data_IF_240657076484
#
_entry.id   IF_240657076484
#
_cell.length_a   1.000
_cell.length_b   1.000
_cell.length_c   1.000
_cell.angle_alpha   90.00
_cell.angle_beta   90.00
_cell.angle_gamma   90.00
#
_symmetry.space_group_name_H-M   'P 1'
#
loop_
_entity.id
_entity.type
_entity.pdbx_description
1 polymer ?
#
# COMPACT_ATOMS: atom_id res chain seq x y z
N UNK A 1 -20.37 -14.67 -8.39
CA UNK A 1 -20.71 -13.78 -7.68
C UNK A 1 -21.58 -13.99 -6.75
N UNK A 2 -22.90 -13.46 -6.40
CA UNK A 2 -23.92 -13.69 -6.12
C UNK A 2 -24.59 -14.92 -5.17
N UNK A 3 -24.44 -15.88 -6.55
CA UNK A 3 -24.57 -17.38 -6.82
C UNK A 3 -23.67 -18.08 -5.20
N UNK A 4 -22.50 -18.02 -5.49
CA UNK A 4 -22.02 -18.75 -4.41
C UNK A 4 -22.02 -17.27 -3.07
N UNK A 5 -22.18 -16.60 -2.88
CA UNK A 5 -22.67 -16.02 -2.00
C UNK A 5 -24.30 -16.92 -1.27
N UNK A 6 -24.91 -16.94 -1.99
CA UNK A 6 -26.54 -17.05 -2.13
C UNK A 6 -26.19 -18.64 -1.23
N UNK A 7 -25.20 -19.60 -1.50
CA UNK A 7 -25.29 -20.51 -1.16
C UNK A 7 -24.22 -20.65 0.15
N UNK A 8 -23.17 -20.20 0.19
CA UNK A 8 -22.52 -19.44 1.38
C UNK A 8 -23.23 -19.24 3.08
N UNK A 9 -24.42 -18.23 1.96
CA UNK A 9 -25.21 -17.92 3.15
C UNK A 9 -26.04 -19.18 4.13
N UNK A 10 -26.59 -20.17 3.11
CA UNK A 10 -27.64 -20.93 3.72
C UNK A 10 -26.20 -22.15 4.45
N UNK A 11 -25.34 -22.11 4.80
CA UNK A 11 -24.03 -22.17 5.59
C UNK A 11 -24.19 -22.60 7.54
N UNK A 12 -23.96 -23.39 7.71
CA UNK A 12 -24.48 -22.98 9.63
C UNK A 12 -22.93 -22.31 9.95
N UNK A 13 -23.59 -21.15 10.91
CA UNK A 13 -22.40 -20.63 11.64
C UNK A 13 -21.44 -21.86 12.51
N UNK A 14 -22.02 -22.46 12.81
CA UNK A 14 -21.35 -23.40 14.00
C UNK A 14 -19.67 -24.03 13.18
N UNK A 15 -19.43 -23.78 11.87
CA UNK A 15 -18.12 -23.88 11.27
C UNK A 15 -17.47 -22.96 12.05
N UNK A 16 -15.97 -23.81 12.07
CA UNK A 16 -14.62 -23.21 12.76
C UNK A 16 -14.09 -22.11 11.47
N UNK A 17 -15.18 -21.53 10.71
CA UNK A 17 -15.12 -20.42 9.76
C UNK A 17 -13.98 -21.03 8.33
N UNK A 18 -14.77 -20.08 7.25
CA UNK A 18 -14.22 -20.69 6.46
C UNK A 18 -13.49 -19.53 5.45
N UNK A 19 -12.20 -19.86 4.58
CA UNK A 19 -11.87 -19.05 3.96
C UNK A 19 -11.90 -19.11 2.36
N UNK A 20 -12.56 -17.69 2.06
CA UNK A 20 -13.40 -17.39 1.17
C UNK A 20 -11.73 -16.79 -0.02
N UNK A 21 -11.42 -17.38 -1.26
CA UNK A 21 -10.44 -16.85 -2.36
C UNK A 21 -11.33 -16.36 -3.58
N UNK A 22 -10.78 -15.33 -3.74
CA UNK A 22 -11.73 -14.61 -5.19
C UNK A 22 -10.58 -14.15 -5.84
N UNK A 23 -10.52 -14.73 -7.20
CA UNK A 23 -9.53 -14.68 -8.67
C UNK A 23 -10.48 -14.21 -9.98
N UNK A 24 -10.22 -13.54 -10.45
CA UNK A 24 -11.48 -13.68 -11.83
C UNK A 24 -9.95 -13.64 -12.96
N UNK A 25 -10.77 -14.54 -14.00
CA UNK A 25 -10.25 -14.74 -15.13
C UNK A 25 -11.01 -14.82 -16.02
N UNK A 26 -10.48 -15.00 -17.44
CA UNK A 26 -11.55 -15.25 -18.53
C UNK A 26 -11.11 -16.64 -19.47
N UNK A 27 -11.94 -17.71 -19.67
CA UNK A 27 -11.54 -18.63 -21.15
C UNK A 27 -10.05 -18.43 -21.70
N UNK A 28 -10.46 -16.49 -22.11
CA UNK A 28 -9.02 -16.09 -22.74
C UNK A 28 -7.76 -16.01 -22.24
N UNK A 29 -7.79 -15.42 -21.29
CA UNK A 29 -7.03 -14.79 -20.27
C UNK A 29 -5.64 -15.70 -19.98
N UNK A 30 -3.99 -15.49 -20.55
CA UNK A 30 -3.28 -16.22 -20.76
C UNK A 30 -2.98 -17.06 -19.38
N UNK A 31 -3.18 -18.35 -18.73
CA UNK A 31 -2.79 -19.46 -18.09
C UNK A 31 -1.42 -19.13 -17.38
N UNK A 32 -1.24 -19.21 -16.16
CA UNK A 32 0.07 -19.22 -15.23
C UNK A 32 0.48 -20.62 -15.74
N UNK A 33 1.99 -19.78 -16.76
CA UNK A 33 2.65 -20.77 -17.13
C UNK A 33 3.04 -20.81 -18.85
N UNK A 34 1.71 -20.51 -19.62
CA UNK A 34 1.84 -19.94 -21.22
C UNK A 34 2.86 -18.92 -21.47
N UNK A 35 4.26 -19.32 -21.12
CA UNK A 35 5.57 -18.50 -21.67
C UNK A 35 5.48 -18.73 -22.78
N UNK A 36 4.82 -19.96 -23.83
CA UNK A 36 5.01 -19.73 -25.42
C UNK A 36 3.40 -18.20 -25.65
N UNK A 37 2.35 -18.24 -25.45
CA UNK A 37 1.49 -17.35 -26.27
C UNK A 37 1.80 -16.09 -25.10
N UNK A 38 2.74 -16.03 -23.81
CA UNK A 38 3.11 -14.49 -23.56
C UNK A 38 4.57 -14.40 -24.61
N UNK A 39 5.17 -14.98 -25.17
CA UNK A 39 6.44 -14.99 -26.05
C UNK A 39 5.91 -14.47 -27.03
N UNK A 40 5.03 -14.98 -27.90
CA UNK A 40 4.44 -14.64 -29.17
C UNK A 40 3.61 -13.63 -29.24
N UNK A 41 2.42 -13.16 -28.01
CA UNK A 41 1.94 -12.20 -28.19
C UNK A 41 3.08 -10.58 -28.34
N UNK A 42 4.48 -10.95 -27.44
CA UNK A 42 5.39 -10.11 -27.40
C UNK A 42 5.59 -9.58 -28.72
N UNK A 43 6.23 -10.60 -29.41
CA UNK A 43 6.19 -10.39 -30.75
C UNK A 43 5.63 -10.13 -31.63
N UNK A 44 3.81 -10.67 -31.87
CA UNK A 44 3.01 -10.33 -32.58
C UNK A 44 1.64 -9.49 -31.68
N UNK A 45 1.68 -8.11 -30.94
CA UNK A 45 0.85 -7.61 -29.93
C UNK A 45 -0.06 -7.48 -30.92
N UNK A 46 -0.46 -7.12 -32.23
CA UNK A 46 -1.54 -7.13 -33.09
C UNK A 46 -2.40 -7.90 -32.93
N UNK A 47 -1.81 -9.43 -32.84
CA UNK A 47 -2.87 -10.91 -32.63
C UNK A 47 -3.11 -11.06 -31.28
N UNK A 48 -2.40 -10.72 -30.38
CA UNK A 48 -2.66 -11.07 -28.78
C UNK A 48 -2.26 -9.90 -28.33
N UNK A 49 -3.23 -9.12 -27.41
CA UNK A 49 -2.84 -8.01 -26.23
C UNK A 49 -2.96 -8.71 -25.51
N UNK A 50 -2.64 -9.97 -24.85
CA UNK A 50 -2.58 -10.43 -23.51
C UNK A 50 -3.64 -9.87 -22.77
N UNK A 51 -2.55 -8.87 -21.75
CA UNK A 51 -3.19 -8.33 -20.23
C UNK A 51 -4.02 -7.20 -20.67
N UNK A 52 -3.24 -6.32 -21.67
CA UNK A 52 -3.54 -5.24 -22.51
C UNK A 52 -4.71 -4.74 -22.42
N UNK A 53 -5.41 -5.67 -23.14
CA UNK A 53 -7.14 -5.63 -23.24
C UNK A 53 -8.01 -5.41 -22.78
N UNK A 54 -7.45 -5.43 -21.12
CA UNK A 54 -8.30 -5.14 -19.77
C UNK A 54 -7.04 -4.40 -18.94
N UNK A 55 -6.24 -3.81 -19.04
CA UNK A 55 -5.30 -2.79 -18.57
C UNK A 55 -6.40 -1.39 -17.68
N UNK A 56 -7.02 -1.15 -18.30
CA UNK A 56 -8.13 -0.36 -17.45
C UNK A 56 -9.38 -0.61 -17.33
N UNK A 57 -9.94 -2.09 -17.86
CA UNK A 57 -11.12 -2.60 -17.31
C UNK A 57 -11.53 -3.61 -15.80
N UNK A 58 -11.64 -2.57 -14.96
CA UNK A 58 -11.64 -3.03 -13.63
C UNK A 58 -13.40 -3.86 -13.26
N UNK A 59 -13.01 -4.97 -12.88
CA UNK A 59 -14.40 -5.23 -12.63
C UNK A 59 -15.29 -4.96 -11.42
N UNK A 60 -16.60 -4.51 -11.66
CA UNK A 60 -17.52 -3.93 -10.48
C UNK A 60 -18.38 -4.76 -9.47
N UNK A 61 -18.61 -4.75 -8.83
CA UNK A 61 -19.76 -5.54 -7.81
C UNK A 61 -20.90 -4.12 -7.44
N UNK A 62 -21.42 -3.59 -8.24
CA UNK A 62 -22.42 -2.48 -7.38
C UNK A 62 -23.40 -3.42 -5.73
N UNK A 63 -23.21 -1.94 -4.91
CA UNK A 63 -24.13 -2.47 -3.70
C UNK A 63 -25.43 -3.29 -4.11
N UNK A 64 -25.89 -2.48 -4.91
CA UNK A 64 -27.45 -2.90 -5.19
C UNK A 64 -27.31 -4.45 -5.31
N UNK A 65 -26.34 -5.05 -6.21
CA UNK A 65 -26.07 -6.23 -6.54
C UNK A 65 -25.72 -7.11 -5.26
N UNK A 66 -25.72 -6.90 -4.16
CA UNK A 66 -25.86 -7.59 -3.12
C UNK A 66 -26.26 -7.57 -2.32
N UNK A 67 -26.68 -6.69 -2.30
CA UNK A 67 -28.44 -6.00 -1.21
C UNK A 67 -29.20 -7.05 -0.55
N UNK A 68 -29.76 -8.01 -1.55
CA UNK A 68 -30.85 -9.22 -1.80
C UNK A 68 -30.34 -10.21 -0.93
N UNK A 69 -28.85 -10.47 -1.05
CA UNK A 69 -28.12 -11.73 -0.48
C UNK A 69 -27.99 -11.30 1.38
N UNK A 70 -28.39 -12.42 2.00
CA UNK A 70 -28.20 -12.48 3.51
C UNK A 70 -27.43 -12.74 3.87
N UNK A 71 -26.63 -12.28 4.86
CA UNK A 71 -25.13 -12.05 6.18
C UNK A 71 -24.75 -13.99 6.19
N UNK A 72 -23.76 -13.81 5.47
CA UNK A 72 -22.94 -15.02 4.83
C UNK A 72 -21.97 -15.29 6.53
N UNK A 73 -22.68 -16.24 7.28
CA UNK A 73 -22.17 -16.05 8.80
C UNK A 73 -21.13 -17.15 8.46
N UNK A 74 -20.63 -18.34 7.70
CA UNK A 74 -19.65 -19.04 7.24
C UNK A 74 -18.19 -18.82 7.26
N UNK A 75 -18.19 -17.47 6.64
CA UNK A 75 -16.81 -16.87 6.06
C UNK A 75 -16.18 -16.10 7.15
N UNK A 76 -14.81 -16.26 7.57
CA UNK A 76 -14.21 -15.78 8.60
C UNK A 76 -12.85 -15.28 8.10
N UNK A 77 -12.16 -15.63 6.79
CA UNK A 77 -10.83 -14.99 5.90
C UNK A 77 -11.39 -15.02 4.83
N UNK A 78 -11.27 -13.68 4.53
CA UNK A 78 -11.76 -13.42 2.49
C UNK A 78 -10.66 -12.75 2.29
N UNK A 79 -10.08 -13.44 0.98
CA UNK A 79 -8.51 -13.59 0.28
C UNK A 79 -9.37 -12.78 -1.16
N UNK A 80 -8.69 -11.65 -1.79
CA UNK A 80 -9.19 -11.33 -2.90
C UNK A 80 -7.77 -10.91 -3.89
N UNK A 81 -7.96 -11.39 -4.70
CA UNK A 81 -6.93 -11.19 -5.72
C UNK A 81 -7.55 -10.65 -7.41
N UNK A 82 -6.78 -8.91 -7.29
CA UNK A 82 -7.53 -8.19 -8.74
C UNK A 82 -6.52 -7.51 -8.94
N UNK A 83 -5.76 -8.23 -9.51
CA UNK A 83 -4.73 -7.27 -10.74
C UNK A 83 -2.99 -7.39 -10.12
N UNK A 84 -2.97 -8.73 -9.88
CA UNK A 84 -1.46 -9.11 -9.92
C UNK A 84 -1.12 -10.57 -10.81
N UNK A 85 -0.50 -10.46 -11.79
CA UNK A 85 0.31 -11.12 -12.75
C UNK A 85 -0.91 -11.21 -13.51
N UNK A 86 -1.54 -12.43 -13.75
CA UNK A 86 -2.52 -12.74 -15.09
C UNK A 86 -3.62 -12.83 -14.97
N UNK A 87 -4.20 -11.86 -13.19
CA UNK A 87 -5.60 -11.90 -12.73
C UNK A 87 -6.39 -10.72 -13.27
N UNK A 88 -7.72 -10.50 -13.80
CA UNK A 88 -8.33 -9.13 -14.26
C UNK A 88 -7.99 -8.73 -13.15
N UNK A 89 -8.51 -7.06 -13.24
CA UNK A 89 -8.66 -6.01 -12.34
C UNK A 89 -9.52 -6.24 -11.75
N UNK A 90 -9.61 -5.85 -10.12
CA UNK A 90 -10.94 -5.94 -9.81
C UNK A 90 -11.32 -4.17 -9.10
N UNK A 91 -12.06 -3.62 -9.20
CA UNK A 91 -12.31 -1.98 -8.45
C UNK A 91 -12.07 -2.22 -6.94
N UNK A 92 -10.90 -1.53 -6.19
CA UNK A 92 -11.35 -1.65 -5.08
C UNK A 92 -12.20 -1.89 -4.21
N UNK A 93 -13.03 -1.19 -4.41
CA UNK A 93 -14.46 -0.87 -3.60
C UNK A 93 -15.48 -2.10 -3.51
N UNK A 94 -15.43 -2.52 -4.87
CA UNK A 94 -15.82 -3.94 -4.83
C UNK A 94 -15.56 -5.08 -3.92
N UNK A 95 -14.53 -4.60 -3.08
CA UNK A 95 -13.98 -5.70 -2.12
C UNK A 95 -14.79 -5.54 -0.85
N UNK A 96 -14.75 -4.04 -1.04
CA UNK A 96 -15.45 -3.34 0.89
C UNK A 96 -16.65 -4.03 0.80
N UNK A 97 -17.35 -3.82 -0.59
CA UNK A 97 -18.99 -4.35 -0.93
C UNK A 97 -19.15 -5.89 -0.81
N UNK A 98 -18.02 -6.92 -0.97
CA UNK A 98 -18.53 -7.92 -1.04
C UNK A 98 -18.27 -8.64 0.23
N UNK A 99 -16.89 -7.44 1.19
CA UNK A 99 -16.98 -7.80 2.53
C UNK A 99 -17.67 -8.08 3.02
N UNK A 100 -18.73 -6.74 3.25
CA UNK A 100 -19.66 -6.29 3.72
C UNK A 100 -20.78 -7.19 4.15
N UNK A 101 -20.90 -8.12 3.58
CA UNK A 101 -21.43 -9.42 3.57
C UNK A 101 -21.49 -10.62 4.64
N UNK A 102 -20.29 -10.55 5.05
CA UNK A 102 -19.88 -11.40 5.94
C UNK A 102 -19.37 -10.88 7.04
N UNK A 103 -20.31 -10.72 8.17
CA UNK A 103 -20.34 -10.07 9.68
C UNK A 103 -19.11 -10.69 10.45
N UNK A 104 -18.63 -11.60 10.32
CA UNK A 104 -17.84 -12.68 10.77
C UNK A 104 -16.46 -12.58 10.54
N UNK A 105 -15.74 -11.49 9.59
CA UNK A 105 -14.98 -11.61 9.14
C UNK A 105 -14.37 -11.20 10.06
N UNK A 106 -12.48 -12.27 10.36
CA UNK A 106 -11.80 -11.69 11.38
C UNK A 106 -10.61 -11.39 9.87
N UNK A 107 -10.10 -12.17 8.77
CA UNK A 107 -8.90 -11.43 8.17
C UNK A 107 -9.42 -11.32 6.89
N UNK A 108 -8.62 -10.15 6.38
CA UNK A 108 -8.94 -9.65 4.75
C UNK A 108 -7.69 -9.89 4.25
N UNK A 109 -7.58 -10.32 3.22
CA UNK A 109 -6.22 -10.37 2.10
C UNK A 109 -6.38 -9.80 1.14
N UNK A 110 -6.00 -8.49 0.49
CA UNK A 110 -6.30 -7.84 -0.92
C UNK A 110 -5.04 -7.55 -1.56
N UNK A 111 -4.99 -7.66 -2.65
CA UNK A 111 -4.21 -7.80 -3.53
C UNK A 111 -4.60 -6.96 -4.79
N UNK A 112 -4.57 -5.46 -4.97
CA UNK A 112 -4.99 -4.52 -6.04
C UNK A 112 -4.00 -3.72 -6.86
N UNK A 113 -4.40 -3.22 -7.77
CA UNK A 113 -3.87 -2.41 -8.52
C UNK A 113 -4.24 -0.55 -8.30
N UNK A 114 -3.19 -0.34 -7.89
CA UNK A 114 -2.91 1.74 -7.99
C UNK A 114 -1.61 1.64 -8.93
N UNK A 115 -1.55 1.64 -9.94
CA UNK A 115 -0.79 1.91 -10.72
C UNK A 115 -1.36 2.43 -12.44
N UNK A 116 -2.19 3.00 -12.63
CA UNK A 116 -3.17 3.05 -13.47
C UNK A 116 -2.17 4.67 -13.93
N UNK A 117 -1.27 4.25 -14.98
CA UNK A 117 -0.14 5.70 -15.21
C UNK A 117 -0.67 6.22 -16.45
N UNK A 118 -1.45 5.73 -17.50
CA UNK A 118 -2.07 6.58 -18.02
C UNK A 118 -3.70 7.04 -17.94
N UNK A 119 -3.97 6.83 -17.42
CA UNK A 119 -5.26 7.20 -17.06
C UNK A 119 -5.83 7.65 -15.54
N UNK A 120 -4.72 8.72 -15.46
CA UNK A 120 -4.56 9.29 -13.76
C UNK A 120 -6.18 9.33 -13.10
N UNK A 121 -6.89 9.77 -13.77
CA UNK A 121 -8.45 10.27 -13.23
C UNK A 121 -9.08 9.12 -12.91
N UNK A 122 -8.78 7.86 -13.90
CA UNK A 122 -9.32 6.81 -13.11
C UNK A 122 -9.00 6.44 -12.15
N UNK A 123 -7.00 6.11 -12.13
CA UNK A 123 -6.61 6.02 -10.63
C UNK A 123 -7.10 6.49 -9.52
N UNK A 124 -7.21 8.32 -9.39
CA UNK A 124 -7.66 8.61 -8.34
C UNK A 124 -9.38 8.45 -7.96
N UNK A 125 -10.21 8.23 -9.64
CA UNK A 125 -11.52 7.67 -8.90
C UNK A 125 -11.34 6.48 -8.05
N UNK A 126 -10.59 5.62 -8.54
CA UNK A 126 -10.75 4.15 -7.92
C UNK A 126 -10.14 4.17 -6.37
N UNK A 127 -8.74 4.96 -6.30
CA UNK A 127 -8.55 5.04 -5.17
C UNK A 127 -9.86 5.68 -3.85
N UNK A 128 -10.31 7.02 -4.18
CA UNK A 128 -11.66 7.64 -3.67
C UNK A 128 -12.27 6.71 -3.73
N UNK A 129 -12.69 6.17 -4.68
CA UNK A 129 -14.26 5.59 -4.50
C UNK A 129 -13.99 4.28 -3.09
N UNK A 130 -12.29 3.47 -3.07
CA UNK A 130 -11.95 2.26 -2.66
C UNK A 130 -11.81 3.25 -0.51
N UNK A 131 -11.46 4.12 -0.74
CA UNK A 131 -11.20 5.31 0.85
C UNK A 131 -12.83 5.36 1.30
N UNK A 132 -14.26 5.72 0.41
CA UNK A 132 -15.16 5.93 0.48
C UNK A 132 -15.67 4.35 0.75
N UNK A 133 -15.44 3.44 0.49
CA UNK A 133 -15.91 1.85 0.92
C UNK A 133 -15.49 1.33 2.20
N UNK A 134 -14.40 1.63 2.41
CA UNK A 134 -13.29 1.09 3.77
C UNK A 134 -14.11 0.92 4.80
N UNK A 135 -15.08 2.00 5.35
CA UNK A 135 -16.14 1.11 5.93
C UNK A 135 -16.98 0.83 6.27
N UNK A 136 -17.48 0.23 5.02
CA UNK A 136 -18.01 -1.17 4.78
C UNK A 136 -17.50 -2.50 4.85
N UNK A 137 -16.34 -2.39 5.58
CA UNK A 137 -15.78 -3.44 6.13
C UNK A 137 -16.10 -4.26 7.62
N UNK A 138 -15.94 -5.12 7.93
CA UNK A 138 -17.35 -5.60 8.82
C UNK A 138 -15.96 -5.22 10.33
N UNK A 139 -16.69 -5.08 11.66
CA UNK A 139 -16.10 -4.27 12.42
C UNK A 139 -15.34 -5.65 13.28
N UNK A 140 -15.58 -6.66 12.86
CA UNK A 140 -15.49 -8.06 13.26
C UNK A 140 -14.02 -8.36 12.90
N UNK A 141 -13.33 -7.33 11.97
CA UNK A 141 -12.11 -7.62 11.09
C UNK A 141 -10.81 -7.31 12.05
N UNK A 142 -9.97 -8.48 12.17
CA UNK A 142 -8.68 -8.04 13.50
C UNK A 142 -7.60 -8.05 12.56
N UNK A 143 -7.39 -8.70 11.10
CA UNK A 143 -6.05 -8.46 10.64
C UNK A 143 -6.70 -8.37 9.20
N UNK A 144 -5.77 -7.15 8.67
CA UNK A 144 -5.75 -6.36 7.36
C UNK A 144 -4.24 -6.46 6.75
N UNK A 145 -4.70 -7.25 5.36
CA UNK A 145 -3.41 -6.88 4.44
C UNK A 145 -3.84 -6.72 3.33
N UNK A 146 -2.72 -5.59 2.60
CA UNK A 146 -2.92 -5.01 1.27
C UNK A 146 -2.04 -4.51 0.76
N UNK A 147 -2.13 -5.07 -0.23
CA UNK A 147 -0.97 -5.06 -1.23
C UNK A 147 -1.54 -4.42 -2.13
N UNK A 148 -1.22 -2.63 -2.13
CA UNK A 148 -1.93 -2.03 -3.31
C UNK A 148 -0.83 -1.52 -4.12
N UNK A 149 -0.72 -2.01 -4.90
CA UNK A 149 0.84 -1.90 -6.22
C UNK A 149 0.26 -0.86 -6.72
N UNK A 150 1.40 0.51 -6.61
CA UNK A 150 1.77 1.39 -7.41
C UNK A 150 3.25 1.33 -7.75
N UNK A 151 3.88 1.76 -8.45
CA UNK A 151 5.10 2.05 -9.14
C UNK A 151 5.02 3.28 -9.15
N UNK A 152 6.31 3.89 -8.88
CA UNK A 152 6.64 5.53 -9.01
C UNK A 152 7.34 5.34 -10.58
N UNK A 153 7.58 6.80 -11.16
CA UNK A 153 7.94 7.00 -12.39
C UNK A 153 9.64 6.14 -12.81
N UNK A 154 9.54 5.44 -13.47
CA UNK A 154 11.22 5.01 -13.57
C UNK A 154 12.02 5.46 -14.24
N UNK A 155 11.12 6.64 -14.87
CA UNK A 155 12.25 8.30 -15.40
C UNK A 155 12.28 9.04 -14.10
N UNK A 156 13.27 9.27 -13.36
CA UNK A 156 12.83 10.34 -11.98
C UNK A 156 12.68 11.61 -12.24
N UNK A 157 12.72 12.08 -13.52
CA UNK A 157 12.69 13.46 -14.07
C UNK A 157 11.14 13.67 -14.12
N UNK A 158 10.44 12.82 -14.18
CA UNK A 158 9.01 12.93 -14.54
C UNK A 158 8.47 13.23 -12.93
N UNK A 159 7.37 14.03 -12.92
CA UNK A 159 7.32 14.47 -11.84
C UNK A 159 5.80 13.07 -11.18
N UNK A 160 5.71 12.59 -10.00
CA UNK A 160 4.81 11.96 -9.84
C UNK A 160 3.33 12.60 -9.70
N UNK A 161 2.31 11.94 -9.67
CA UNK A 161 1.17 12.03 -10.16
C UNK A 161 0.58 13.00 -8.42
N UNK A 162 0.47 13.78 -8.31
CA UNK A 162 -1.05 14.25 -7.50
C UNK A 162 -1.86 13.17 -7.51
N UNK A 163 -2.32 12.53 -6.29
CA UNK A 163 -3.29 12.04 -5.67
C UNK A 163 -4.08 12.87 -4.95
N UNK A 164 -3.59 13.80 -4.16
CA UNK A 164 -4.68 14.61 -3.12
C UNK A 164 -5.28 15.85 -4.10
N UNK A 165 -4.76 16.23 -5.30
CA UNK A 165 -5.29 17.53 -5.66
C UNK A 165 -5.12 18.94 -5.13
N UNK A 166 -4.55 19.15 -4.43
CA UNK A 166 -4.29 20.10 -3.85
C UNK A 166 -5.50 20.16 -2.14
N UNK A 167 -5.65 18.92 -1.83
CA UNK A 167 -6.05 18.38 -0.49
C UNK A 167 -5.26 18.60 0.46
N UNK A 168 -5.50 19.08 1.57
CA UNK A 168 -4.61 19.45 3.01
C UNK A 168 -4.24 17.27 3.03
N UNK A 169 -5.08 16.68 3.31
CA UNK A 169 -5.19 15.38 3.68
C UNK A 169 -4.84 14.54 2.32
N UNK A 170 -4.71 13.20 2.22
CA UNK A 170 -4.56 11.86 1.40
C UNK A 170 -5.90 11.34 2.33
N UNK A 171 -7.52 11.42 1.33
CA UNK A 171 -8.27 10.68 1.45
C UNK A 171 -7.87 9.24 1.82
N UNK A 172 -7.23 8.26 1.56
CA UNK A 172 -7.21 7.07 1.83
C UNK A 172 -7.10 6.50 2.66
N UNK A 173 -5.16 7.24 3.06
CA UNK A 173 -4.63 7.46 4.30
C UNK A 173 -5.20 7.89 5.53
N UNK A 174 -6.23 8.71 5.43
CA UNK A 174 -6.98 8.58 6.63
C UNK A 174 -8.14 8.21 6.77
N UNK A 175 -8.74 7.04 5.95
CA UNK A 175 -9.53 6.51 5.94
C UNK A 175 -9.01 5.52 6.48
N UNK A 176 -7.88 5.02 6.01
CA UNK A 176 -7.04 3.62 6.52
C UNK A 176 -6.68 3.89 8.06
N UNK A 177 -6.44 4.85 8.18
CA UNK A 177 -5.99 5.39 10.12
C UNK A 177 -7.29 5.08 10.92
N UNK A 178 -8.38 5.70 10.35
CA UNK A 178 -9.49 5.21 10.95
C UNK A 178 -9.89 4.07 11.06
N UNK A 179 -9.78 2.93 9.95
CA UNK A 179 -10.35 1.35 9.95
C UNK A 179 -9.16 0.55 11.19
N UNK A 180 -7.90 1.78 10.80
CA UNK A 180 -6.74 0.37 11.19
C UNK A 180 -6.78 0.46 12.78
N UNK A 181 -7.97 1.37 13.91
CA UNK A 181 -7.87 1.39 15.31
C UNK A 181 -8.20 -0.13 15.68
N UNK A 182 -9.36 -0.50 14.84
CA UNK A 182 -9.98 -1.38 15.71
C UNK A 182 -9.48 -3.12 15.17
N UNK A 183 -8.37 -2.89 14.78
CA UNK A 183 -7.48 -4.16 13.91
C UNK A 183 -6.11 -4.39 15.07
N UNK A 184 -5.90 -5.86 15.11
CA UNK A 184 -4.87 -6.16 15.54
C UNK A 184 -3.35 -6.43 15.20
N UNK A 185 -4.13 -6.56 13.44
CA UNK A 185 -2.58 -6.42 12.95
C UNK A 185 -3.15 -5.64 11.28
N UNK A 186 -2.36 -4.62 11.15
CA UNK A 186 -2.39 -3.65 10.07
C UNK A 186 -0.84 -4.45 8.79
N UNK A 187 -1.46 -4.69 8.09
CA UNK A 187 -0.10 -4.78 6.86
C UNK A 187 -0.82 -4.15 5.30
N UNK A 188 0.04 -3.35 5.34
CA UNK A 188 0.21 -2.11 3.49
C UNK A 188 1.47 -2.76 2.82
N UNK A 189 1.25 -3.06 1.60
CA UNK A 189 2.12 -2.76 0.84
C UNK A 189 1.98 -2.63 -0.23
N UNK A 190 2.83 -1.84 -0.82
CA UNK A 190 3.26 -1.35 -2.23
C UNK A 190 2.47 -0.01 -2.60
N UNK A 191 2.19 0.71 -1.42
CA UNK A 191 0.97 1.77 -1.87
C UNK A 191 1.94 3.01 -1.94
N UNK A 192 1.18 4.30 -2.39
CA UNK A 192 1.37 5.44 -1.99
C UNK A 192 0.51 6.04 -0.86
N UNK A 193 1.15 6.04 0.29
CA UNK A 193 0.66 7.00 1.30
C UNK A 193 1.12 7.95 1.95
N UNK A 194 0.31 9.15 2.84
CA UNK A 194 1.00 9.94 3.28
C UNK A 194 0.71 9.46 4.90
N UNK A 195 1.02 10.73 5.52
CA UNK A 195 1.85 10.97 7.09
C UNK A 195 0.17 10.52 7.86
N UNK A 196 -0.22 11.16 7.23
CA UNK A 196 -2.10 11.22 7.47
C UNK A 196 -2.48 9.82 7.76
N UNK A 197 -1.81 8.56 7.10
CA UNK A 197 -1.99 7.41 7.83
C UNK A 197 -1.74 7.11 9.18
N UNK A 198 -0.89 7.66 9.72
CA UNK A 198 -0.92 7.62 11.84
C UNK A 198 -1.20 8.72 12.66
N UNK A 199 -1.70 10.10 11.75
CA UNK A 199 -2.14 11.05 12.61
C UNK A 199 -2.31 12.34 11.75
N UNK A 200 -3.47 12.72 12.33
CA UNK A 200 -4.57 13.62 11.72
C UNK A 200 -3.46 14.96 11.26
N UNK A 201 -3.90 15.73 10.04
CA UNK A 201 -2.84 16.88 9.97
C UNK A 201 -3.12 18.66 10.33
N UNK A 202 -4.36 18.30 10.70
CA UNK A 202 -5.18 19.30 11.36
C UNK A 202 -5.34 19.07 12.93
N UNK A 203 -5.02 20.10 14.22
CA UNK A 203 -5.13 19.88 15.00
C UNK A 203 -6.17 21.06 15.43
N UNK A 204 -6.84 21.21 14.74
CA UNK A 204 -8.06 21.89 15.39
C UNK A 204 -9.04 22.73 17.03
N UNK A 205 -8.15 21.54 17.79
CA UNK A 205 -8.51 21.60 19.00
C UNK A 205 -9.47 20.61 19.56
N UNK A 206 -10.46 20.73 18.70
CA UNK A 206 -11.89 19.49 19.07
C UNK A 206 -11.40 18.52 18.44
N UNK A 207 -10.72 17.94 17.79
CA UNK A 207 -9.98 16.25 16.94
C UNK A 207 -9.77 15.71 17.95
N UNK A 208 -10.68 14.51 18.16
CA UNK A 208 -10.83 13.51 19.18
C UNK A 208 -9.40 12.55 18.42
N UNK A 209 -7.99 12.37 19.13
CA UNK A 209 -6.92 11.67 18.93
C UNK A 209 -7.38 10.55 18.34
N UNK A 210 -6.96 9.82 17.23
CA UNK A 210 -6.67 8.33 17.30
C UNK A 210 -6.14 7.38 18.18
N UNK A 211 -6.65 6.18 18.58
CA UNK A 211 -6.61 5.46 19.36
C UNK A 211 -6.67 4.06 18.94
N UNK A 212 -5.58 3.16 19.30
CA UNK A 212 -4.80 1.88 18.36
C UNK A 212 -4.98 0.71 20.00
N UNK A 213 -6.69 0.16 20.50
CA UNK A 213 -6.60 -0.34 21.98
C UNK A 213 -6.02 -1.75 21.79
N UNK A 214 -6.27 -2.20 20.29
CA UNK A 214 -6.01 -3.67 20.31
C UNK A 214 -4.64 -4.31 19.42
N UNK A 215 -4.22 -2.91 18.75
CA UNK A 215 -2.88 -3.08 17.81
C UNK A 215 -1.87 -3.82 17.86
N UNK A 216 -1.49 -4.64 17.64
CA UNK A 216 0.10 -5.33 18.05
C UNK A 216 1.43 -5.27 16.75
N UNK A 217 0.70 -5.53 15.33
CA UNK A 217 1.86 -5.53 14.69
C UNK A 217 1.10 -4.20 13.29
N UNK A 218 2.43 -3.17 13.19
CA UNK A 218 1.71 -2.20 11.97
C UNK A 218 2.87 -2.62 11.57
N UNK A 219 2.53 -2.80 9.79
CA UNK A 219 3.75 -3.38 8.77
C UNK A 219 3.29 -2.42 7.94
N UNK A 220 4.21 -1.57 7.33
CA UNK A 220 4.22 -0.86 5.69
C UNK A 220 5.07 -0.34 5.17
N UNK A 221 5.11 -1.85 3.78
CA UNK A 221 5.85 -1.35 2.88
C UNK A 221 5.79 0.07 1.85
N UNK A 222 6.00 1.25 2.12
CA UNK A 222 5.28 2.43 1.15
C UNK A 222 6.13 2.56 -0.14
N UNK A 223 5.60 3.29 -1.00
CA UNK A 223 6.74 3.78 -1.83
C UNK A 223 7.53 5.02 -2.15
N UNK A 224 8.40 4.89 -3.20
CA UNK A 224 9.18 6.31 -3.29
C UNK A 224 8.25 8.10 -3.71
N UNK A 225 7.43 8.01 -3.08
CA UNK A 225 6.23 9.01 -3.82
C UNK A 225 5.64 9.01 -2.43
N UNK A 226 5.24 10.69 -2.51
CA UNK A 226 3.79 10.61 -1.70
C UNK A 226 2.55 11.15 -2.33
N UNK A 227 1.58 11.01 -1.69
CA UNK A 227 0.09 10.92 -2.22
C UNK A 227 -0.04 12.93 -3.11
N UNK A 228 0.88 13.65 -2.59
CA UNK A 228 0.77 15.34 -2.89
C UNK A 228 1.53 14.98 -3.99
N UNK A 229 2.39 13.73 -4.65
CA UNK A 229 3.30 13.93 -5.68
C UNK A 229 4.82 14.75 -5.60
N UNK A 230 5.18 14.17 -4.39
CA UNK A 230 6.66 14.50 -3.98
C UNK A 230 6.95 13.25 -4.06
N UNK A 231 8.37 13.38 -3.84
CA UNK A 231 9.93 12.07 -4.14
C UNK A 231 10.10 12.12 -2.54
N UNK A 232 10.14 11.17 -1.84
CA UNK A 232 10.80 10.78 -0.63
C UNK A 232 12.29 10.46 -0.78
N UNK A 233 13.11 10.70 -2.06
CA UNK A 233 14.52 10.51 -2.60
C UNK A 233 15.13 11.83 -2.95
N UNK A 234 15.63 12.58 -3.21
CA UNK A 234 16.54 13.29 -3.89
C UNK A 234 17.48 13.22 -4.49
N UNK A 235 17.66 13.92 -5.58
CA UNK A 235 19.33 13.53 -6.20
C UNK A 235 20.14 14.02 -4.86
N UNK A 236 21.56 13.37 -4.83
CA UNK A 236 22.63 13.35 -4.24
C UNK A 236 23.36 14.51 -5.25
N UNK A 237 23.41 15.68 -4.82
CA UNK A 237 24.39 17.06 -5.60
C UNK A 237 25.92 16.00 -5.75
N UNK A 238 26.74 15.47 -5.19
CA UNK A 238 27.56 14.41 -5.31
C UNK A 238 27.78 12.85 -5.74
N UNK A 239 26.92 12.70 -6.24
CA UNK A 239 26.87 11.54 -7.21
C UNK A 239 26.76 11.74 -8.55
N UNK A 240 28.00 11.41 -8.94
CA UNK A 240 28.52 11.49 -10.71
C UNK A 240 27.52 10.61 -11.33
N UNK A 241 26.36 11.11 -11.96
CA UNK A 241 25.34 10.73 -12.38
C UNK A 241 26.03 10.02 -13.91
N UNK A 242 26.96 9.37 -14.25
CA UNK A 242 27.48 9.12 -15.50
C UNK A 242 26.53 9.26 -17.00
N UNK A 243 27.29 9.86 -17.58
CA UNK A 243 26.90 10.18 -19.34
C UNK A 243 25.66 9.11 -19.41
N UNK A 244 24.51 9.85 -20.09
CA UNK A 244 22.94 9.64 -21.06
C UNK A 244 23.89 8.32 -21.64
N UNK A 245 23.44 7.36 -21.76
CA UNK A 245 24.40 5.74 -22.83
C UNK A 245 23.33 6.08 -23.79
N UNK A 246 23.68 6.86 -25.13
CA UNK A 246 22.97 6.35 -26.37
C UNK A 246 22.58 5.19 -26.43
N UNK A 247 21.17 4.82 -26.20
CA UNK A 247 20.57 3.63 -26.41
C UNK A 247 20.21 3.79 -27.79
N UNK A 248 20.22 2.44 -28.49
CA UNK A 248 20.21 2.33 -30.18
C UNK A 248 18.72 2.38 -30.66
N UNK A 249 18.49 3.19 -31.06
CA UNK A 249 17.45 3.28 -31.64
C UNK A 249 16.91 2.48 -32.29
N UNK A 250 15.44 1.59 -30.85
CA UNK A 250 14.36 0.85 -31.35
C UNK A 250 13.74 1.08 -32.05
N UNK A 251 12.88 0.33 -33.28
CA UNK A 251 11.74 0.93 -33.96
C UNK A 251 10.84 1.34 -33.11
N UNK A 252 10.02 2.19 -33.26
CA UNK A 252 8.80 2.47 -32.43
C UNK A 252 7.89 1.79 -32.32
N UNK A 253 7.78 1.28 -31.17
CA UNK A 253 6.41 -0.11 -31.16
C UNK A 253 5.07 1.21 -31.39
N UNK A 254 4.34 1.00 -31.65
CA UNK A 254 2.68 1.70 -31.76
C UNK A 254 2.17 2.56 -30.26
N UNK A 255 2.21 3.11 -30.40
CA UNK A 255 1.46 3.72 -29.51
C UNK A 255 0.60 3.33 -27.88
N UNK A 256 0.14 2.36 -28.70
CA UNK A 256 -0.57 1.79 -27.81
C UNK A 256 -0.20 0.53 -27.16
N UNK A 257 1.18 0.44 -27.78
CA UNK A 257 2.17 -0.64 -27.38
C UNK A 257 3.16 -0.15 -26.14
N UNK A 258 3.72 1.11 -26.30
CA UNK A 258 4.94 1.37 -25.74
C UNK A 258 3.99 1.72 -23.94
N UNK A 259 5.44 1.28 -23.22
CA UNK A 259 5.36 1.81 -21.78
C UNK A 259 4.52 3.34 -21.92
N UNK A 260 3.87 3.78 -20.53
CA UNK A 260 3.61 4.62 -20.47
C UNK A 260 4.34 6.13 -20.26
N UNK A 261 4.87 7.01 -20.77
CA UNK A 261 5.96 8.14 -21.01
C UNK A 261 6.87 8.07 -19.93
N UNK A 262 6.60 7.86 -18.66
CA UNK A 262 7.50 7.77 -17.79
C UNK A 262 8.12 6.72 -17.39
N UNK A 263 7.62 5.97 -18.09
CA UNK A 263 8.37 4.06 -17.80
C UNK A 263 8.76 3.93 -19.18
N UNK A 264 9.21 4.80 -20.40
CA UNK A 264 9.98 4.59 -21.62
C UNK A 264 11.08 4.45 -21.39
N UNK A 265 11.94 5.39 -20.48
CA UNK A 265 13.45 5.48 -20.43
C UNK A 265 13.42 5.15 -18.74
N UNK A 266 14.42 4.69 -18.41
CA UNK A 266 15.03 4.22 -16.83
C UNK A 266 16.15 5.48 -16.55
N UNK A 267 15.66 6.33 -15.77
CA UNK A 267 16.51 6.98 -15.16
C UNK A 267 16.87 7.27 -14.01
N UNK A 268 17.33 6.74 -13.08
CA UNK A 268 17.39 6.39 -11.47
C UNK A 268 18.64 7.69 -11.01
N UNK A 269 18.17 8.65 -10.16
CA UNK A 269 18.92 9.27 -10.21
C UNK A 269 18.86 10.10 -8.52
N UNK A 270 18.12 9.39 -7.54
CA UNK A 270 17.41 10.13 -6.49
C UNK A 270 18.03 8.71 -5.31
N UNK A 271 18.90 8.84 -4.90
CA UNK A 271 19.97 8.04 -3.84
C UNK A 271 19.97 8.50 -2.48
N UNK A 272 19.59 9.61 -2.12
CA UNK A 272 19.40 10.24 -0.79
C UNK A 272 17.94 10.96 -0.32
N UNK A 273 17.70 9.98 1.03
CA UNK A 273 16.49 10.21 1.72
C UNK A 273 16.06 11.83 1.66
N UNK A 274 14.72 12.39 1.46
CA UNK A 274 14.32 13.57 2.14
C UNK A 274 14.37 14.09 3.43
N UNK A 275 15.35 14.60 3.98
CA UNK A 275 15.44 14.53 5.10
C UNK A 275 13.81 15.08 5.78
N UNK A 276 12.72 16.05 5.06
CA UNK A 276 12.16 16.65 5.58
C UNK A 276 10.80 15.56 5.42
N UNK A 277 10.90 15.15 4.42
CA UNK A 277 9.31 14.49 4.28
C UNK A 277 9.62 12.99 5.27
N UNK A 278 10.53 12.64 5.22
CA UNK A 278 10.56 11.04 6.22
C UNK A 278 10.69 11.70 7.62
N UNK A 279 11.27 12.74 8.02
CA UNK A 279 10.86 13.35 9.38
C UNK A 279 9.42 13.10 9.93
N UNK A 280 8.58 14.36 9.16
CA UNK A 280 7.47 14.12 9.18
C UNK A 280 6.48 13.03 9.19
N UNK A 281 7.07 12.01 8.37
CA UNK A 281 6.09 10.84 8.50
C UNK A 281 6.83 9.94 9.48
N UNK A 282 7.59 9.70 10.13
CA UNK A 282 7.82 9.30 11.81
C UNK A 282 7.69 10.15 12.60
N UNK A 283 7.49 11.37 12.39
CA UNK A 283 6.68 12.16 13.30
C UNK A 283 5.32 11.52 13.54
N UNK A 284 4.80 11.45 12.64
CA UNK A 284 3.80 11.32 12.80
C UNK A 284 3.37 9.87 13.27
N UNK A 285 4.41 8.70 12.58
CA UNK A 285 4.12 7.18 12.93
C UNK A 285 4.17 7.56 14.59
N UNK A 286 5.16 7.95 15.02
CA UNK A 286 5.61 7.87 16.75
C UNK A 286 4.37 8.62 17.55
N UNK A 287 3.95 9.51 16.83
CA UNK A 287 2.68 10.02 17.82
C UNK A 287 1.53 9.09 17.56
N UNK A 288 1.21 8.42 16.88
CA UNK A 288 0.55 7.21 16.30
C UNK A 288 0.88 6.06 17.42
N UNK A 289 2.11 5.65 17.53
CA UNK A 289 2.71 4.61 18.37
C UNK A 289 2.56 4.90 19.94
N UNK A 290 2.79 6.41 20.59
CA UNK A 290 2.18 6.20 21.60
C UNK A 290 0.43 6.18 22.24
N UNK A 291 -0.16 6.02 21.13
CA UNK A 291 -1.51 5.93 21.30
C UNK A 291 -1.74 4.34 20.60
N UNK A 292 -0.87 3.52 20.54
CA UNK A 292 -1.04 1.99 20.27
C UNK A 292 -0.48 0.98 21.75
N UNK A 293 -1.14 1.34 23.06
CA UNK A 293 -0.72 0.67 23.71
C UNK A 293 -0.16 -0.92 24.11
N UNK A 294 -0.84 -1.75 22.67
CA UNK A 294 -0.17 -2.85 22.63
C UNK A 294 0.48 -3.24 21.45
N UNK A 295 1.16 -2.26 21.20
CA UNK A 295 2.36 -2.52 19.73
C UNK A 295 3.57 -2.72 20.48
N UNK A 296 3.80 -4.19 19.67
CA UNK A 296 5.21 -4.87 19.80
C UNK A 296 6.21 -4.66 18.69
N UNK A 297 5.62 -4.40 17.17
CA UNK A 297 6.24 -4.35 16.34
C UNK A 297 5.60 -3.62 15.19
N UNK A 298 6.17 -2.38 14.90
CA UNK A 298 6.32 -1.11 13.82
C UNK A 298 6.84 -0.99 12.97
N UNK A 299 7.23 -1.89 11.59
CA UNK A 299 7.94 -1.35 10.45
C UNK A 299 7.43 -0.52 9.21
N UNK A 300 8.37 0.29 8.79
CA UNK A 300 7.99 1.55 7.86
C UNK A 300 9.76 0.95 6.83
N UNK A 301 8.60 0.39 6.03
CA UNK A 301 10.09 0.19 4.69
C UNK A 301 9.53 1.07 3.26
N UNK A 302 10.47 1.96 2.98
CA UNK A 302 10.73 2.45 1.56
C UNK A 302 11.44 1.77 0.26
N UNK A 303 11.70 1.01 -0.55
CA UNK A 303 11.73 0.64 -1.51
C UNK A 303 11.61 1.53 -2.49
N UNK A 304 12.97 1.87 -3.19
CA UNK A 304 12.90 2.78 -4.21
C UNK A 304 13.94 2.59 -5.34
N UNK A 305 13.73 2.18 -6.71
CA UNK A 305 14.86 1.87 -7.20
C UNK A 305 15.84 0.76 -6.76
N UNK A 306 17.73 1.06 -6.35
CA UNK A 306 18.46 0.03 -5.44
C UNK A 306 18.82 1.04 -4.50
N UNK A 307 17.81 1.61 -4.10
CA UNK A 307 18.07 2.47 -2.63
C UNK A 307 16.94 2.11 -0.99
N UNK A 308 16.70 2.06 -0.64
CA UNK A 308 16.19 1.55 0.57
C UNK A 308 16.33 1.98 2.06
N UNK A 309 14.87 2.56 2.23
CA UNK A 309 15.00 3.31 3.27
C UNK A 309 14.18 2.33 4.20
N UNK A 310 14.52 1.82 5.80
CA UNK A 310 13.88 0.96 6.92
C UNK A 310 13.48 1.97 8.02
N UNK A 311 12.57 1.24 8.77
CA UNK A 311 12.69 1.50 10.04
C UNK A 311 12.16 0.47 10.86
N UNK A 312 12.61 0.43 11.51
CA UNK A 312 11.57 -0.84 12.88
C UNK A 312 11.92 -0.48 14.46
N UNK A 313 10.37 -0.62 14.57
CA UNK A 313 10.48 -0.11 16.27
C UNK A 313 10.22 -1.73 17.04
N UNK A 314 10.65 -1.99 17.52
CA UNK A 314 10.22 -3.64 18.53
C UNK A 314 10.31 -3.03 20.25
N UNK A 315 9.14 -3.93 20.78
CA UNK A 315 8.74 -3.92 22.07
C UNK A 315 9.10 -5.65 22.28
N UNK A 316 10.37 -5.32 23.27
CA UNK A 316 10.47 -7.06 24.00
C UNK A 316 10.49 -6.26 25.71
N UNK A 317 9.83 -7.42 26.19
CA UNK A 317 9.48 -7.01 27.62
C UNK A 317 9.44 -5.76 28.71
N UNK A 318 10.58 -5.04 28.44
CA UNK A 318 10.63 -4.20 29.36
C UNK A 318 11.83 -2.71 28.39
N UNK A 319 11.60 -3.14 26.93
CA UNK A 319 13.04 -2.59 26.58
C UNK A 319 12.39 -2.33 25.17
N UNK A 320 12.38 -0.98 24.33
CA UNK A 320 11.81 -0.57 23.03
C UNK A 320 13.25 -0.63 22.33
N UNK A 321 13.60 -1.03 20.92
CA UNK A 321 14.33 -0.47 19.99
C UNK A 321 14.25 -0.03 18.83
N UNK A 322 14.42 0.66 18.99
CA UNK A 322 13.94 1.63 16.89
C UNK A 322 15.45 1.92 16.27
N UNK A 323 15.18 1.16 14.91
CA UNK A 323 16.63 1.19 14.34
C UNK A 323 16.19 1.93 12.83
N UNK A 324 16.72 2.44 12.50
CA UNK A 324 17.00 3.45 11.31
C UNK A 324 17.93 2.56 10.37
N UNK A 325 17.59 2.00 9.00
CA UNK A 325 18.71 1.19 8.03
C UNK A 325 18.45 2.47 6.51
N UNK A 326 18.99 2.63 6.11
CA UNK A 326 19.13 4.00 5.25
C UNK A 326 20.24 3.85 4.44
N UNK A 327 20.67 3.65 2.91
CA UNK A 327 21.41 3.53 2.16
C UNK A 327 22.10 5.08 1.35
N UNK A 328 21.77 6.10 2.16
CA UNK A 328 21.94 7.64 1.90
C UNK A 328 22.91 8.02 2.91
N UNK A 329 22.86 7.18 4.20
CA UNK A 329 23.46 8.24 5.43
C UNK A 329 22.50 8.89 6.57
N UNK A 330 21.16 8.62 6.02
CA UNK A 330 20.13 9.19 6.76
C UNK A 330 20.36 9.00 8.87
N UNK A 331 20.22 10.03 9.48
CA UNK A 331 20.09 9.89 10.85
C UNK A 331 18.80 10.78 11.12
N UNK A 332 18.27 10.43 12.49
CA UNK A 332 16.83 10.75 12.71
C UNK A 332 17.47 12.16 13.26
N UNK A 333 16.65 13.48 13.60
CA UNK A 333 17.00 14.80 14.39
C UNK A 333 15.99 14.29 15.39
N UNK A 334 17.02 14.72 16.36
CA UNK A 334 16.02 15.08 17.95
C UNK A 334 14.88 15.12 18.14
N UNK A 335 14.18 15.92 17.30
CA UNK A 335 12.73 15.63 17.30
C UNK A 335 11.82 14.17 17.02
N UNK A 336 12.32 13.52 16.14
CA UNK A 336 11.85 12.09 15.97
C UNK A 336 12.87 11.35 16.97
N UNK A 337 13.90 11.32 17.77
CA UNK A 337 13.98 10.46 18.47
C UNK A 337 13.30 10.95 19.64
N UNK A 338 12.76 12.13 19.80
CA UNK A 338 11.85 12.37 21.08
C UNK A 338 10.68 11.82 21.22
N UNK A 339 10.26 11.90 19.94
CA UNK A 339 8.75 11.10 19.81
C UNK A 339 8.86 10.18 19.84
N UNK A 340 9.69 9.00 19.70
CA UNK A 340 9.90 7.29 20.22
C UNK A 340 10.20 7.01 21.28
N UNK A 341 11.14 8.22 21.99
CA UNK A 341 11.37 8.12 23.42
C UNK A 341 10.16 8.00 24.31
N UNK A 342 9.27 9.24 23.83
CA UNK A 342 7.85 9.47 24.34
C UNK A 342 7.31 7.93 23.94
N UNK A 343 7.13 7.45 22.62
CA UNK A 343 6.46 5.93 22.73
C UNK A 343 7.03 4.97 23.42
N UNK A 344 8.22 4.70 23.63
CA UNK A 344 8.97 3.98 24.59
C UNK A 344 8.39 3.88 25.79
N UNK A 345 8.53 4.87 26.12
CA UNK A 345 8.02 5.44 27.71
C UNK A 345 6.60 4.73 27.46
N UNK A 346 5.30 4.96 26.90
CA UNK A 346 4.01 4.68 27.16
C UNK A 346 3.84 3.23 27.33
N UNK A 347 5.37 2.61 26.73
CA UNK A 347 4.89 0.66 26.26
C UNK A 347 5.44 0.45 27.30
N UNK A 348 6.80 0.94 27.78
CA UNK A 348 7.89 0.24 28.77
C UNK A 348 7.62 0.51 30.01
N UNK A 349 6.74 1.66 30.06
CA UNK A 349 6.73 2.70 31.42
C UNK A 349 8.02 3.09 32.13
N UNK A 350 9.15 3.25 31.29
CA UNK A 350 10.75 3.56 31.57
C UNK A 350 11.17 4.84 30.70
N UNK A 351 11.93 5.70 30.87
CA UNK A 351 11.96 6.71 29.89
C UNK A 351 13.41 6.47 29.32
N UNK A 352 14.02 5.84 30.14
CA UNK A 352 15.76 5.52 29.10
C UNK A 352 15.31 4.13 28.71
N UNK A 353 14.31 3.61 28.03
CA UNK A 353 14.00 2.27 27.62
C UNK A 353 14.20 2.00 25.85
N UNK A 354 14.44 3.27 25.60
CA UNK A 354 14.61 3.23 24.32
C UNK A 354 15.94 3.45 23.57
N UNK A 355 16.02 2.13 23.11
CA UNK A 355 17.91 2.25 22.20
C UNK A 355 17.75 1.69 20.59
N UNK A 356 18.73 3.28 20.54
CA UNK A 356 18.66 3.90 19.07
C UNK A 356 19.82 3.45 17.97
N UNK A 357 19.34 2.68 17.06
CA UNK A 357 20.54 2.47 15.95
C UNK A 357 20.29 2.91 14.61
N UNK A 358 21.40 3.05 13.85
CA UNK A 358 21.80 3.39 12.89
C UNK A 358 22.61 2.77 12.10
N UNK A 359 22.22 2.15 10.73
CA UNK A 359 22.95 1.38 10.44
C UNK A 359 22.79 1.89 8.73
N UNK A 360 23.78 1.95 8.06
CA UNK A 360 24.35 1.99 6.54
C UNK A 360 24.28 1.11 6.07
N UNK A 361 23.05 0.70 5.02
CA UNK A 361 23.71 -0.15 3.92
C UNK A 361 24.46 0.65 2.75
N UNK A 362 25.62 -0.17 2.69
CA UNK A 362 26.82 0.19 1.49
C UNK A 362 26.28 -0.33 -0.12
N UNK A 363 25.46 0.00 -0.92
CA UNK A 363 25.20 -0.11 -1.95
C UNK A 363 26.25 -1.16 -3.05
N UNK A 364 26.57 -2.39 -2.71
CA UNK A 364 27.59 -2.98 -3.43
C UNK A 364 27.66 -2.54 -4.94
N UNK A 365 28.26 -1.33 -5.70
CA UNK A 365 28.86 -1.21 -7.00
C UNK A 365 29.03 -2.07 -7.65
#
# INVERSE_FOLDING_TARGET
MQNVLQILATWPANHGGIKLFIQAQSPSDPMRGDKQRIKRGRYTPEEDLLQRRFERSYLEVPEESLKSIPPVMAVTTLIIHGGMGYERLIRPSATAIIASRMPRLREVALSLKDNEKRDQELRKRNRDGYANSIHLLPSSVQRFDLKFYSEAPRNEAFQPVDLVEGKIEDLFSARLRDFSQQLTIFSLNHAVIGKELFWPVNDDGNTQFPYWPNLTIFRVSFRGTSPSGEWYFERDPNEDVGDEVEEAEETPLPDYLQPPPEDQRERYFRSRASVKLIQEFYISAGKAAQRMPRLQIMNLKCFFGLVSHEFAYEVKENAATATWTDSGGYAPEECVVQVWRDAALQHTGMASSLEVKSNGRTVAT
#
